data_IF_857398487656
#
_entry.id   IF_857398487656
#
_cell.length_a   1.000
_cell.length_b   1.000
_cell.length_c   1.000
_cell.angle_alpha   90.00
_cell.angle_beta   90.00
_cell.angle_gamma   90.00
#
_symmetry.space_group_name_H-M   'P 1'
#
loop_
_entity.id
_entity.type
_entity.pdbx_description
1 polymer ?
#
# COMPACT_ATOMS: atom_id res chain seq x y z
N UNK A 1 -3.68 8.57 17.75
CA UNK A 1 -3.06 7.29 17.23
C UNK A 1 -3.04 6.60 18.77
N UNK A 2 -3.53 5.57 18.63
CA UNK A 2 -3.27 4.83 19.87
C UNK A 2 -3.76 3.01 19.28
N UNK A 3 -2.65 2.07 19.18
CA UNK A 3 -2.22 1.07 18.60
C UNK A 3 -2.29 0.26 19.47
N UNK A 4 -3.05 -0.90 19.84
CA UNK A 4 -3.23 -2.32 20.23
C UNK A 4 -2.88 -3.59 19.90
N UNK A 5 -1.95 -3.83 20.20
CA UNK A 5 -1.92 -5.71 19.62
C UNK A 5 -1.65 -6.90 20.58
N UNK A 6 -2.56 -8.14 20.80
CA UNK A 6 -1.99 -9.27 21.14
C UNK A 6 -1.63 -10.27 20.29
N UNK A 7 -0.70 -10.82 20.40
CA UNK A 7 0.02 -12.08 19.56
C UNK A 7 0.14 -13.23 20.63
N UNK A 8 -0.58 -14.37 20.18
CA UNK A 8 0.05 -15.76 20.68
C UNK A 8 0.55 -16.35 19.69
N UNK A 9 1.72 -17.07 19.90
CA UNK A 9 2.25 -17.69 19.37
C UNK A 9 2.50 -18.99 19.13
N UNK A 10 1.54 -19.41 19.98
CA UNK A 10 1.62 -21.07 20.15
C UNK A 10 0.14 -21.66 21.27
N UNK A 11 -0.77 -21.09 20.72
CA UNK A 11 -1.95 -21.61 21.02
C UNK A 11 -1.84 -22.37 21.49
N UNK A 12 -2.56 -22.85 22.94
CA UNK A 12 -2.75 -24.37 23.57
C UNK A 12 -1.36 -24.78 23.39
N UNK A 13 -0.53 -24.85 23.22
CA UNK A 13 0.76 -25.42 22.92
C UNK A 13 0.98 -26.35 21.66
N UNK A 14 0.20 -26.02 20.87
CA UNK A 14 0.27 -26.48 19.33
C UNK A 14 0.84 -26.07 18.08
N UNK A 15 2.01 -24.29 18.45
CA UNK A 15 2.32 -23.47 17.30
C UNK A 15 1.55 -23.32 16.62
N UNK A 16 0.23 -22.96 16.95
CA UNK A 16 -0.81 -21.70 16.48
C UNK A 16 -0.77 -20.52 16.55
N UNK A 17 -0.95 -19.47 15.75
CA UNK A 17 -0.69 -18.43 16.23
C UNK A 17 -1.99 -17.47 15.90
N UNK A 18 -2.49 -17.45 17.21
CA UNK A 18 -3.61 -16.09 16.75
C UNK A 18 -3.12 -14.33 17.82
N UNK A 19 -3.98 -13.51 16.54
CA UNK A 19 -3.25 -12.58 16.96
C UNK A 19 -4.81 -11.16 16.56
N UNK A 20 -4.50 -10.18 17.55
CA UNK A 20 -5.52 -9.47 17.51
C UNK A 20 -5.57 -8.00 17.72
N UNK A 21 -5.43 -7.32 16.99
CA UNK A 21 -5.36 -6.20 16.80
C UNK A 21 -6.20 -4.92 16.41
N UNK A 22 -6.28 -3.90 17.41
CA UNK A 22 -7.12 -2.68 17.11
C UNK A 22 -5.90 -1.43 16.85
N UNK A 23 -6.46 -0.75 15.65
CA UNK A 23 -5.86 0.84 15.44
C UNK A 23 -7.06 1.82 16.00
N UNK A 24 -6.99 2.68 16.76
CA UNK A 24 -7.70 4.08 16.52
C UNK A 24 -6.96 5.31 16.30
N UNK A 25 -7.15 5.76 15.49
CA UNK A 25 -6.48 6.96 14.78
C UNK A 25 -7.96 8.08 14.54
N UNK A 26 -7.95 9.23 14.27
CA UNK A 26 -8.62 10.43 13.74
C UNK A 26 -9.17 9.87 12.86
N UNK A 27 -8.34 9.43 11.73
CA UNK A 27 -8.72 9.33 10.54
C UNK A 27 -9.03 7.46 10.41
N UNK A 28 -8.57 6.71 10.91
CA UNK A 28 -8.88 5.08 10.67
C UNK A 28 -9.16 4.99 12.10
N UNK A 29 -10.11 3.50 12.29
CA UNK A 29 -10.62 2.75 13.06
C UNK A 29 -10.61 1.03 12.43
N UNK A 30 -9.49 -0.07 13.13
CA UNK A 30 -9.19 -0.93 12.42
C UNK A 30 -9.17 -2.07 13.60
N UNK A 31 -10.32 -3.12 13.36
CA UNK A 31 -10.26 -4.23 13.92
C UNK A 31 -9.84 -5.52 13.24
N UNK A 32 -8.65 -6.13 13.29
CA UNK A 32 -8.52 -7.26 12.82
C UNK A 32 -8.18 -8.70 13.50
N UNK A 33 -8.84 -9.87 13.49
CA UNK A 33 -8.59 -11.03 13.98
C UNK A 33 -7.41 -11.90 13.24
N UNK A 34 -6.99 -12.41 13.36
CA UNK A 34 -5.90 -13.58 12.76
C UNK A 34 -5.79 -15.03 13.09
N UNK A 35 -6.14 -15.97 12.58
CA UNK A 35 -5.32 -17.53 13.21
C UNK A 35 -4.96 -18.08 12.07
N UNK A 36 -3.40 -18.61 12.33
CA UNK A 36 -2.67 -19.41 11.35
C UNK A 36 -2.66 -20.75 12.05
N UNK A 37 -2.50 -21.72 11.42
CA UNK A 37 -1.60 -22.87 11.56
C UNK A 37 -0.64 -23.16 10.50
N UNK A 38 0.77 -22.71 11.04
CA UNK A 38 1.92 -22.98 10.03
C UNK A 38 2.40 -24.13 9.74
N UNK A 39 2.00 -25.59 9.91
CA UNK A 39 2.13 -27.03 9.66
C UNK A 39 0.44 -27.68 9.25
N UNK A 40 0.15 -27.01 8.64
CA UNK A 40 -1.34 -27.24 8.69
C UNK A 40 -1.27 -28.99 7.54
N UNK A 41 -2.18 -30.17 8.15
CA UNK A 41 -1.70 -31.35 8.01
C UNK A 41 -0.49 -31.62 8.12
N UNK A 42 0.39 -31.08 8.89
CA UNK A 42 2.00 -31.79 9.11
C UNK A 42 2.68 -31.19 8.34
N UNK A 43 2.36 -30.42 7.19
CA UNK A 43 3.00 -30.45 6.31
C UNK A 43 3.92 -28.71 6.32
N UNK A 44 4.86 -28.14 5.33
CA UNK A 44 5.18 -27.04 5.55
C UNK A 44 4.09 -26.40 4.30
N UNK A 45 3.16 -25.97 4.74
CA UNK A 45 2.12 -25.24 4.53
C UNK A 45 1.32 -24.90 5.83
N UNK A 46 1.04 -23.43 5.50
CA UNK A 46 0.48 -22.64 6.45
C UNK A 46 -1.46 -22.21 5.88
N UNK A 47 -1.91 -22.33 6.67
CA UNK A 47 -3.35 -22.10 6.79
C UNK A 47 -3.65 -20.47 7.71
N UNK A 48 -4.77 -19.96 6.95
CA UNK A 48 -5.26 -19.06 8.08
C UNK A 48 -6.59 -18.19 7.66
N UNK A 49 -7.31 -17.67 8.52
CA UNK A 49 -8.32 -16.98 8.73
C UNK A 49 -8.12 -15.95 9.00
N UNK A 50 -8.62 -15.21 8.59
CA UNK A 50 -8.90 -13.34 8.91
C UNK A 50 -9.95 -12.74 8.96
N UNK A 51 -10.41 -12.26 10.12
CA UNK A 51 -11.54 -11.55 10.00
C UNK A 51 -11.24 -9.89 10.14
N UNK A 52 -11.51 -8.73 9.81
CA UNK A 52 -11.26 -8.17 9.88
C UNK A 52 -12.55 -6.43 9.36
N UNK A 53 -12.39 -5.56 10.37
CA UNK A 53 -13.43 -4.13 9.90
C UNK A 53 -12.42 -2.81 9.74
N UNK A 54 -12.27 -2.49 8.67
CA UNK A 54 -11.27 -1.26 8.64
C UNK A 54 -12.66 -0.13 8.57
N UNK A 55 -12.45 1.05 8.90
CA UNK A 55 -13.42 2.24 8.92
C UNK A 55 -11.87 3.15 8.47
N UNK A 56 -12.02 4.14 7.56
CA UNK A 56 -11.09 5.28 7.08
C UNK A 56 -11.83 6.59 6.22
N UNK A 57 -11.50 7.37 7.75
CA UNK A 57 -11.96 8.24 7.00
C UNK A 57 -11.39 9.24 5.75
N UNK A 58 -11.75 9.44 4.79
CA UNK A 58 -10.60 9.96 3.97
C UNK A 58 -11.12 11.29 3.63
N UNK A 59 -10.72 12.25 3.93
CA UNK A 59 -10.87 13.76 3.72
C UNK A 59 -10.39 14.28 2.49
N UNK A 60 -9.22 13.66 2.10
CA UNK A 60 -8.52 13.78 0.52
C UNK A 60 -9.10 13.14 -0.42
N UNK A 61 -9.96 12.27 -0.26
CA UNK A 61 -10.83 10.96 -1.11
C UNK A 61 -12.27 11.99 -0.93
N UNK A 62 -12.45 12.91 -0.26
CA UNK A 62 -14.16 13.40 -0.16
C UNK A 62 -15.43 11.78 0.08
N UNK A 63 -14.88 10.56 0.82
CA UNK A 63 -15.93 10.26 1.39
C UNK A 63 -15.21 9.33 2.37
N UNK A 64 -15.76 8.60 3.03
CA UNK A 64 -15.53 7.45 3.93
C UNK A 64 -15.78 6.11 3.47
N UNK A 65 -14.82 5.26 4.07
CA UNK A 65 -14.67 3.72 3.42
C UNK A 65 -14.68 2.75 4.63
N UNK A 66 -15.94 2.24 4.84
CA UNK A 66 -16.35 1.15 5.34
C UNK A 66 -15.85 -0.07 4.94
N UNK A 67 -14.99 -0.99 5.39
CA UNK A 67 -14.86 -2.06 4.79
C UNK A 67 -14.96 -3.32 5.71
N UNK A 68 -15.59 -4.18 5.85
CA UNK A 68 -15.91 -5.32 6.51
C UNK A 68 -15.95 -7.25 5.90
N UNK A 69 -14.79 -7.65 6.39
CA UNK A 69 -15.13 -8.57 5.53
C UNK A 69 -14.12 -10.44 6.25
N UNK A 70 -14.04 -11.26 5.56
CA UNK A 70 -13.16 -12.55 6.44
C UNK A 70 -12.33 -13.02 4.99
N UNK A 71 -11.18 -13.96 5.47
CA UNK A 71 -10.54 -14.18 3.99
C UNK A 71 -9.67 -15.38 4.64
N UNK A 72 -9.60 -16.25 3.85
CA UNK A 72 -9.00 -17.77 4.14
C UNK A 72 -7.58 -17.79 3.29
N UNK A 73 -6.85 -18.02 3.85
CA UNK A 73 -5.43 -17.85 3.02
C UNK A 73 -4.42 -19.55 3.59
N UNK A 74 -3.53 -19.75 2.27
CA UNK A 74 -2.55 -20.98 2.28
C UNK A 74 -1.12 -20.77 1.78
N UNK A 75 -0.22 -20.75 2.51
CA UNK A 75 0.78 -20.01 2.24
C UNK A 75 1.75 -20.81 2.01
N UNK A 76 2.82 -21.27 1.05
CA UNK A 76 3.84 -22.31 0.64
C UNK A 76 5.11 -22.41 0.28
N UNK A 77 6.46 -22.48 1.21
CA UNK A 77 7.49 -22.51 0.23
C UNK A 77 7.41 -23.40 -1.21
N UNK A 78 7.79 -22.40 -2.89
CA UNK A 78 8.00 -22.83 -4.07
C UNK A 78 9.28 -23.41 -4.00
N UNK A 79 10.25 -22.35 -3.71
CA UNK A 79 11.58 -22.73 -3.84
C UNK A 79 12.43 -22.29 -2.64
N UNK A 80 13.79 -22.50 -2.32
CA UNK A 80 14.28 -21.50 -1.38
C UNK A 80 14.48 -19.92 -1.96
N UNK A 81 14.31 -19.45 -0.68
CA UNK A 81 13.75 -17.87 -0.80
C UNK A 81 12.55 -17.43 -1.51
N UNK A 82 11.78 -18.33 -1.62
CA UNK A 82 10.54 -18.01 -2.88
C UNK A 82 9.34 -18.36 -1.87
N UNK A 83 7.84 -17.80 -1.60
CA UNK A 83 6.64 -18.42 -1.23
C UNK A 83 5.92 -17.95 -1.74
N UNK A 84 4.68 -19.00 -1.98
CA UNK A 84 3.20 -18.77 -2.66
C UNK A 84 2.88 -18.43 -1.80
N UNK A 85 1.66 -17.15 -1.41
CA UNK A 85 0.08 -17.16 -0.95
C UNK A 85 -1.12 -16.98 -1.63
N UNK A 86 -2.01 -18.31 -1.51
CA UNK A 86 -3.10 -18.04 -2.80
C UNK A 86 -4.13 -17.65 -1.15
N UNK A 87 -4.82 -16.80 -1.72
CA UNK A 87 -6.01 -16.24 -0.80
C UNK A 87 -7.74 -16.23 -1.19
N UNK A 88 -8.74 -16.00 -0.17
CA UNK A 88 -9.80 -16.34 -0.75
C UNK A 88 -10.46 -14.90 0.47
N UNK A 89 -10.80 -14.00 -0.59
CA UNK A 89 -11.77 -12.81 0.30
C UNK A 89 -13.16 -12.89 -0.09
N UNK A 90 -14.10 -12.71 1.22
CA UNK A 90 -15.41 -12.19 1.00
C UNK A 90 -15.53 -10.70 2.05
N UNK A 91 -16.06 -9.62 1.06
CA UNK A 91 -16.59 -8.55 1.92
C UNK A 91 -17.42 -7.50 1.37
N UNK A 92 -17.70 -6.88 2.37
CA UNK A 92 -18.42 -5.73 2.04
C UNK A 92 -17.69 -4.36 1.94
N UNK A 93 -17.59 -3.50 1.07
CA UNK A 93 -17.24 -2.27 1.06
C UNK A 93 -18.76 -1.17 1.14
N UNK A 94 -18.41 -0.31 2.26
CA UNK A 94 -19.52 0.59 1.78
C UNK A 94 -18.67 2.11 1.59
N UNK A 95 -19.47 3.23 0.99
CA UNK A 95 -19.17 4.63 0.24
C UNK A 95 -20.12 5.12 1.47
N UNK A 96 -19.43 5.70 2.25
CA UNK A 96 -20.17 6.50 3.10
C UNK A 96 -19.84 7.99 3.34
N UNK A 97 -20.76 8.81 3.79
CA UNK A 97 -20.76 10.40 3.87
C UNK A 97 -19.92 10.96 3.10
N UNK A 98 -19.96 11.18 1.41
CA UNK A 98 -19.67 11.73 0.54
C UNK A 98 -19.93 12.75 0.30
N UNK A 99 -19.12 13.86 0.73
CA UNK A 99 -19.11 15.08 0.32
C UNK A 99 -20.17 16.05 -0.36
N UNK A 100 -21.19 16.96 0.24
CA UNK A 100 -22.09 17.39 -1.41
C UNK A 100 -21.66 17.47 -2.67
N UNK A 101 -20.14 18.65 -2.16
CA UNK A 101 -19.65 19.07 -3.15
C UNK A 101 -18.33 17.89 -4.18
N UNK A 102 -18.41 17.10 -3.76
CA UNK A 102 -17.68 15.99 -4.19
C UNK A 102 -18.23 15.77 -5.97
N UNK A 103 -16.95 15.14 -6.74
CA UNK A 103 -17.19 14.57 -7.94
C UNK A 103 -18.87 13.91 -7.91
N UNK A 104 -19.37 14.18 -9.23
CA UNK A 104 -20.23 12.89 -9.65
C UNK A 104 -19.37 11.95 -9.54
N UNK A 105 -18.62 11.59 -10.44
CA UNK A 105 -18.07 10.05 -10.29
C UNK A 105 -18.06 9.53 -8.83
N UNK A 106 -17.31 10.46 -7.80
CA UNK A 106 -17.57 10.00 -6.64
C UNK A 106 -18.75 9.41 -5.94
N UNK A 107 -19.52 10.73 -5.93
CA UNK A 107 -21.22 10.48 -5.25
C UNK A 107 -21.60 9.50 -6.36
N UNK A 108 -21.75 9.01 -7.14
CA UNK A 108 -22.62 8.13 -8.22
C UNK A 108 -22.20 6.48 -7.52
N UNK A 109 -21.02 6.55 -6.81
CA UNK A 109 -20.75 4.96 -6.21
C UNK A 109 -20.59 5.05 -4.57
N UNK A 110 -21.64 5.75 -3.88
CA UNK A 110 -21.72 5.67 -2.48
C UNK A 110 -22.85 4.73 -2.54
N UNK A 111 -22.71 3.60 -1.43
CA UNK A 111 -23.74 3.05 -0.66
C UNK A 111 -22.58 1.36 -0.87
N UNK A 112 -23.03 0.27 -0.54
CA UNK A 112 -22.59 -0.78 -0.27
C UNK A 112 -22.38 -1.61 -1.82
N UNK A 113 -21.59 -2.37 -1.55
CA UNK A 113 -20.86 -3.42 -2.58
C UNK A 113 -20.27 -4.54 -2.10
N UNK A 114 -20.28 -5.42 -2.40
CA UNK A 114 -19.66 -6.76 -2.11
C UNK A 114 -18.58 -6.96 -2.78
N UNK A 115 -17.37 -7.80 -2.46
CA UNK A 115 -16.54 -8.22 -3.04
C UNK A 115 -15.83 -9.72 -3.15
N UNK A 116 -16.05 -10.62 -3.72
CA UNK A 116 -15.73 -11.95 -3.51
C UNK A 116 -14.47 -12.55 -4.49
N UNK A 117 -13.08 -12.41 -4.29
CA UNK A 117 -11.77 -12.27 -4.90
C UNK A 117 -11.20 -13.54 -4.42
N UNK A 118 -10.45 -14.11 -5.58
CA UNK A 118 -9.17 -15.00 -5.18
C UNK A 118 -7.95 -14.37 -5.61
N UNK A 119 -6.86 -14.58 -4.75
CA UNK A 119 -5.66 -14.08 -4.70
C UNK A 119 -4.31 -15.11 -5.12
N UNK A 120 -3.61 -14.74 -5.39
CA UNK A 120 -2.15 -15.13 -5.22
C UNK A 120 -1.20 -14.41 -5.20
N UNK A 121 -0.10 -14.27 -3.99
CA UNK A 121 1.44 -13.67 -4.02
C UNK A 121 1.98 -14.52 -3.68
N UNK A 122 3.16 -13.97 -4.71
CA UNK A 122 4.43 -15.06 -5.12
C UNK A 122 5.37 -14.14 -4.55
N UNK A 123 6.11 -14.15 -3.65
CA UNK A 123 7.20 -13.62 -3.10
C UNK A 123 8.82 -14.00 -2.91
N UNK A 124 9.33 -13.54 -3.64
CA UNK A 124 11.35 -14.20 -3.67
C UNK A 124 11.86 -13.39 -2.46
N UNK A 125 12.32 -13.14 -2.18
CA UNK A 125 13.25 -12.37 -0.97
C UNK A 125 14.38 -12.77 -0.32
N UNK A 126 15.58 -12.43 -0.12
CA UNK A 126 17.03 -12.91 -0.25
C UNK A 126 17.91 -11.34 0.04
N UNK A 127 16.94 -10.38 0.84
CA UNK A 127 17.46 -9.74 1.63
C UNK A 127 18.37 -10.45 2.92
N UNK A 128 19.24 -9.43 3.26
CA UNK A 128 20.16 -10.03 4.94
C UNK A 128 19.00 -9.55 5.98
N UNK A 129 17.98 -8.84 6.13
CA UNK A 129 17.37 -8.43 6.98
C UNK A 129 15.70 -7.67 6.08
N UNK A 130 14.79 -7.98 7.04
CA UNK A 130 13.49 -8.01 6.91
C UNK A 130 13.02 -6.36 7.09
N UNK A 131 13.48 -5.84 8.13
CA UNK A 131 13.73 -4.75 8.81
C UNK A 131 14.68 -3.92 8.61
N UNK A 132 15.80 -3.61 8.33
CA UNK A 132 16.82 -2.84 8.31
C UNK A 132 17.70 -3.46 6.64
N UNK A 133 17.13 -3.96 5.47
CA UNK A 133 18.10 -4.60 4.38
C UNK A 133 19.40 -3.93 4.11
N UNK A 134 20.25 -4.32 4.15
CA UNK A 134 21.69 -4.07 3.51
C UNK A 134 22.14 -4.34 2.27
N UNK A 135 21.72 -5.24 1.75
CA UNK A 135 21.53 -6.34 0.61
C UNK A 135 20.63 -7.25 0.44
N UNK A 136 20.73 -7.54 -0.70
CA UNK A 136 19.67 -8.42 -1.56
C UNK A 136 18.46 -7.90 -2.04
N UNK A 137 17.09 -8.40 -2.75
CA UNK A 137 16.10 -8.40 -3.65
C UNK A 137 15.21 -9.03 -3.03
N UNK A 138 14.31 -8.13 -2.64
CA UNK A 138 13.04 -8.86 -2.86
C UNK A 138 12.00 -8.12 -4.01
N UNK A 139 10.97 -8.82 -4.42
CA UNK A 139 10.40 -9.28 -5.34
C UNK A 139 9.03 -9.45 -5.16
N UNK A 140 8.05 -8.64 -5.84
CA UNK A 140 6.21 -9.59 -5.15
C UNK A 140 5.80 -9.47 -6.33
N UNK A 141 5.10 -9.90 -6.72
CA UNK A 141 3.70 -10.36 -7.81
C UNK A 141 2.63 -10.30 -7.31
N UNK A 142 1.80 -10.19 -7.56
CA UNK A 142 0.02 -9.97 -6.69
C UNK A 142 -0.52 -9.94 -7.80
N UNK A 143 -1.32 -10.81 -7.88
CA UNK A 143 -2.46 -11.10 -9.00
C UNK A 143 -4.16 -11.22 -7.83
N UNK A 144 -5.21 -10.66 -7.95
CA UNK A 144 -6.74 -10.78 -7.71
C UNK A 144 -7.24 -10.52 -8.55
N UNK A 145 -8.50 -11.63 -8.91
CA UNK A 145 -9.84 -11.31 -9.39
C UNK A 145 -10.88 -11.78 -8.66
N UNK A 146 -11.40 -10.27 -8.65
CA UNK A 146 -12.83 -10.45 -8.18
C UNK A 146 -14.10 -10.88 -9.41
N UNK A 147 -15.15 -11.19 -8.70
CA UNK A 147 -16.40 -12.13 -9.48
C UNK A 147 -16.50 -13.38 -8.65
N UNK A 148 -16.04 -14.31 -7.98
CA UNK A 148 -16.16 -15.38 -7.85
C UNK A 148 -17.71 -15.49 -6.78
N UNK A 149 -18.57 -14.42 -6.94
CA UNK A 149 -19.66 -13.89 -6.52
C UNK A 149 -19.25 -12.60 -6.08
N UNK A 150 -20.76 -12.06 -5.94
CA UNK A 150 -20.49 -11.02 -4.87
C UNK A 150 -20.68 -9.55 -6.11
N UNK A 151 -20.93 -8.42 -6.01
CA UNK A 151 -21.30 -7.61 -7.12
C UNK A 151 -19.76 -7.12 -8.20
N UNK A 152 -18.51 -6.77 -7.17
CA UNK A 152 -17.29 -6.67 -8.16
C UNK A 152 -17.00 -7.47 -9.49
N UNK A 153 -16.34 -6.97 -10.06
CA UNK A 153 -15.60 -7.92 -11.20
C UNK A 153 -14.48 -7.02 -11.58
N UNK A 154 -13.36 -7.85 -11.18
CA UNK A 154 -11.88 -6.94 -12.13
C UNK A 154 -10.87 -7.92 -11.57
N UNK A 155 -10.38 -7.72 -12.92
CA UNK A 155 -8.71 -8.05 -12.10
C UNK A 155 -7.64 -6.98 -11.85
N UNK A 156 -7.33 -7.93 -10.74
CA UNK A 156 -6.17 -6.48 -10.42
C UNK A 156 -4.54 -7.19 -10.20
N UNK A 157 -3.24 -6.76 -10.88
CA UNK A 157 -2.33 -7.04 -10.87
C UNK A 157 -1.38 -5.67 -10.50
N UNK A 158 -0.17 -6.44 -9.64
CA UNK A 158 0.76 -5.29 -9.09
C UNK A 158 1.98 -6.09 -8.43
N UNK A 159 3.02 -5.63 -9.46
CA UNK A 159 4.49 -6.18 -9.62
C UNK A 159 5.46 -4.85 -9.05
N UNK A 160 6.25 -5.30 -8.04
CA UNK A 160 7.16 -5.00 -7.10
C UNK A 160 8.46 -5.19 -6.86
N UNK A 161 9.31 -4.80 -7.09
CA UNK A 161 10.84 -5.14 -6.45
C UNK A 161 11.95 -3.95 -5.92
N UNK A 162 12.57 -4.05 -5.03
CA UNK A 162 13.44 -3.26 -4.14
C UNK A 162 14.62 -4.03 -4.14
N UNK A 163 15.87 -3.44 -4.59
CA UNK A 163 17.26 -4.48 -4.48
C UNK A 163 17.98 -3.41 -3.76
N UNK A 164 18.51 -3.76 -2.65
CA UNK A 164 19.79 -3.19 -2.25
C UNK A 164 21.02 -3.46 -2.09
N UNK A 165 21.80 -2.63 -2.09
CA UNK A 165 23.21 -2.67 -2.81
C UNK A 165 23.97 -1.87 -1.82
N UNK A 166 25.39 -2.41 -1.21
CA UNK A 166 25.44 -1.69 0.16
C UNK A 166 27.36 -1.24 -1.20
N UNK A 167 27.50 -0.04 -1.15
CA UNK A 167 28.49 0.48 -1.58
C UNK A 167 29.43 0.68 -0.93
N UNK A 168 29.84 0.66 0.43
CA UNK A 168 30.35 0.73 1.29
C UNK A 168 29.64 0.60 2.66
N UNK A 169 30.40 0.34 3.46
CA UNK A 169 29.81 0.24 5.29
C UNK A 169 29.23 1.82 5.54
N UNK A 170 27.84 1.44 5.74
CA UNK A 170 26.57 2.42 5.99
C UNK A 170 26.06 3.01 5.18
N UNK A 171 26.51 2.51 3.38
CA UNK A 171 26.47 3.39 2.42
C UNK A 171 25.46 2.40 1.88
N UNK A 172 24.32 2.49 1.61
CA UNK A 172 23.29 1.26 1.06
C UNK A 172 22.46 2.63 -0.14
N UNK A 173 22.40 1.88 -1.33
CA UNK A 173 22.17 2.58 -2.53
C UNK A 173 20.55 1.45 -2.33
N UNK A 174 19.56 2.19 -2.55
CA UNK A 174 18.46 1.12 -2.36
C UNK A 174 17.36 1.80 -3.82
N UNK A 175 17.21 0.79 -4.64
CA UNK A 175 16.21 0.91 -5.67
C UNK A 175 15.03 0.04 -6.32
N UNK A 176 13.63 0.91 -5.98
CA UNK A 176 12.39 0.73 -6.11
C UNK A 176 11.90 0.39 -7.12
N UNK A 177 10.90 -0.47 -7.64
CA UNK A 177 10.53 -0.29 -8.84
C UNK A 177 8.91 -1.20 -8.31
N UNK A 178 8.33 -0.23 -9.01
CA UNK A 178 6.16 -0.96 -8.61
C UNK A 178 5.66 -0.39 -9.84
N UNK A 179 4.84 -1.76 -10.57
CA UNK A 179 3.99 -1.12 -11.44
C UNK A 179 2.46 -1.95 -10.90
N UNK A 180 1.30 -1.35 -11.30
CA UNK A 180 0.47 -2.05 -11.13
C UNK A 180 -0.38 -1.92 -12.68
N UNK A 181 -1.98 -2.99 -12.25
CA UNK A 181 -2.57 -2.59 -13.41
C UNK A 181 -4.21 -3.49 -12.92
N UNK A 182 -5.68 -2.47 -12.98
CA UNK A 182 -6.67 -3.27 -12.36
C UNK A 182 -7.57 -2.84 -13.92
N UNK A 183 -8.28 -3.81 -14.34
CA UNK A 183 -9.43 -3.97 -15.34
C UNK A 183 -10.32 -4.18 -14.69
N UNK A 184 -11.54 -3.98 -14.92
CA UNK A 184 -13.37 -4.23 -14.72
C UNK A 184 -13.30 -5.42 -15.78
N UNK A 185 -14.37 -6.07 -16.16
CA UNK A 185 -14.69 -7.20 -16.86
C UNK A 185 -16.00 -7.42 -16.88
N UNK A 186 -17.21 -8.10 -17.51
CA UNK A 186 -18.83 -8.47 -17.26
C UNK A 186 -19.52 -7.08 -17.54
N UNK A 187 -18.85 -6.17 -18.38
CA UNK A 187 -19.27 -4.80 -18.68
C UNK A 187 -19.23 -3.85 -17.02
N UNK A 188 -18.57 -3.99 -16.29
CA UNK A 188 -18.05 -3.60 -15.12
C UNK A 188 -16.92 -3.06 -14.91
N UNK A 189 -17.27 -1.33 -14.73
CA UNK A 189 -16.22 -0.71 -14.27
C UNK A 189 -15.56 -0.71 -13.10
N UNK A 190 -13.90 -0.87 -12.84
CA UNK A 190 -13.34 -0.48 -11.92
C UNK A 190 -14.28 0.67 -10.44
N UNK A 191 -14.44 0.38 -9.48
CA UNK A 191 -14.66 1.22 -8.43
C UNK A 191 -13.69 2.05 -8.06
N UNK A 192 -13.59 3.75 -7.44
CA UNK A 192 -12.66 3.88 -7.43
C UNK A 192 -12.09 3.56 -5.45
N UNK A 193 -12.92 2.59 -4.85
CA UNK A 193 -12.09 2.04 -4.16
C UNK A 193 -10.93 0.97 -4.33
N UNK A 194 -11.23 0.54 -5.35
CA UNK A 194 -10.23 -0.61 -6.56
C UNK A 194 -9.25 -0.27 -7.31
N UNK A 195 -9.29 1.13 -7.14
CA UNK A 195 -8.04 1.94 -8.33
C UNK A 195 -6.96 2.38 -7.30
N UNK A 196 -5.73 2.64 -8.00
CA UNK A 196 -4.43 2.84 -6.91
C UNK A 196 -4.46 4.36 -6.99
N UNK A 197 -3.40 4.86 -6.17
CA UNK A 197 -3.64 6.36 -5.84
C UNK A 197 -2.03 6.18 -5.60
N UNK A 198 -1.69 7.53 -6.07
CA UNK A 198 -0.23 7.98 -5.53
C UNK A 198 0.07 9.10 -4.69
N UNK A 199 1.34 9.17 -4.36
CA UNK A 199 1.42 10.36 -3.75
C UNK A 199 1.61 9.99 -1.99
N UNK A 200 2.15 10.98 -1.20
CA UNK A 200 2.53 10.72 0.13
C UNK A 200 3.82 10.24 0.04
N UNK A 201 3.43 8.81 0.79
CA UNK A 201 4.88 7.62 0.95
C UNK A 201 5.45 6.93 0.00
N UNK A 202 3.97 6.71 -0.82
CA UNK A 202 4.17 6.12 -2.70
C UNK A 202 5.01 6.96 -3.68
N UNK A 203 5.05 8.47 -3.45
CA UNK A 203 5.52 9.11 -4.28
C UNK A 203 6.00 10.72 -3.42
N UNK A 204 7.02 10.60 -2.72
CA UNK A 204 7.37 11.92 -2.09
C UNK A 204 7.87 13.06 -2.91
N UNK A 205 7.19 14.29 -1.93
CA UNK A 205 7.12 15.47 -2.41
C UNK A 205 5.55 16.06 -3.14
N UNK A 206 4.60 14.84 -3.23
CA UNK A 206 3.51 15.21 -3.52
C UNK A 206 2.15 14.76 -1.88
N UNK A 207 1.15 15.43 -2.18
CA UNK A 207 0.41 14.87 -1.50
C UNK A 207 -0.08 13.18 -1.27
N UNK A 208 -0.71 13.17 -0.55
CA UNK A 208 -1.54 11.78 -0.57
C UNK A 208 -2.34 11.83 -1.32
N UNK A 209 -2.75 10.54 -2.59
CA UNK A 209 -3.54 10.72 -3.77
C UNK A 209 -3.38 12.38 -4.46
N UNK A 210 -2.38 13.04 -4.03
CA UNK A 210 -1.87 14.34 -5.14
C UNK A 210 -1.82 13.99 -6.60
N UNK A 211 -1.98 12.63 -7.24
CA UNK A 211 -1.00 12.53 -8.40
C UNK A 211 -1.79 11.83 -9.12
N UNK A 212 -2.05 12.24 -10.38
CA UNK A 212 -3.00 11.40 -11.52
C UNK A 212 -4.24 11.77 -11.77
N UNK A 213 -5.28 10.83 -12.28
CA UNK A 213 -6.56 11.17 -13.11
C UNK A 213 -7.56 12.05 -11.85
N UNK A 214 -7.58 12.99 -12.39
CA UNK A 214 -8.72 14.27 -11.55
C UNK A 214 -10.02 14.92 -11.93
N UNK A 215 -10.90 15.11 -11.21
CA UNK A 215 -12.35 16.17 -11.70
C UNK A 215 -11.40 17.43 -11.36
N UNK A 216 -11.26 18.21 -12.48
CA UNK A 216 -10.89 19.50 -12.18
C UNK A 216 -11.66 20.79 -12.03
N UNK A 217 -13.07 20.10 -11.88
CA UNK A 217 -14.56 21.31 -11.42
C UNK A 217 -14.51 20.98 -9.40
N UNK A 218 -14.31 19.84 -9.34
CA UNK A 218 -14.07 19.79 -7.63
C UNK A 218 -12.91 19.54 -7.42
N UNK A 219 -11.69 19.20 -7.82
CA UNK A 219 -10.05 18.92 -7.31
C UNK A 219 -10.08 18.04 -7.00
N UNK A 220 -11.24 16.63 -6.86
CA UNK A 220 -11.08 15.45 -6.69
C UNK A 220 -10.03 14.28 -6.98
N UNK A 221 -9.65 13.81 -6.46
CA UNK A 221 -8.61 12.52 -6.75
C UNK A 221 -9.77 11.36 -7.36
N UNK A 222 -9.50 11.20 -8.98
CA UNK A 222 -10.64 9.63 -8.84
C UNK A 222 -9.44 8.52 -9.08
N UNK A 223 -8.22 8.55 -8.68
CA UNK A 223 -7.56 7.26 -8.71
C UNK A 223 -7.31 6.83 -10.14
N UNK A 224 -6.50 6.00 -10.02
CA UNK A 224 -6.21 5.09 -11.70
C UNK A 224 -5.93 3.98 -11.74
N UNK A 225 -6.40 3.23 -12.58
CA UNK A 225 -6.38 1.68 -13.24
C UNK A 225 -4.84 1.25 -13.54
N UNK A 226 -4.11 2.41 -13.58
CA UNK A 226 -2.26 1.94 -14.59
C UNK A 226 -1.77 2.49 -13.68
N UNK A 227 -0.58 2.34 -12.80
CA UNK A 227 0.78 3.35 -12.08
C UNK A 227 2.19 2.49 -12.56
N UNK A 228 3.09 3.62 -12.62
CA UNK A 228 4.08 2.73 -12.53
C UNK A 228 4.96 3.59 -11.50
N UNK A 229 6.02 3.57 -10.93
CA UNK A 229 6.76 3.80 -9.51
C UNK A 229 8.08 3.54 -9.74
N UNK A 230 8.89 4.57 -9.26
CA UNK A 230 10.31 3.93 -8.89
C UNK A 230 11.23 4.81 -7.78
N UNK A 231 12.11 4.37 -7.44
CA UNK A 231 12.82 5.33 -6.30
C UNK A 231 13.97 4.96 -6.53
N UNK A 232 15.04 5.88 -6.30
CA UNK A 232 16.58 5.70 -6.01
C UNK A 232 16.77 6.33 -4.74
N UNK A 233 17.73 5.93 -3.90
CA UNK A 233 18.01 5.97 -2.55
C UNK A 233 18.79 5.82 -2.10
N UNK A 234 19.45 6.88 -1.71
CA UNK A 234 21.29 6.91 -1.03
C UNK A 234 20.90 7.05 0.54
N UNK A 235 21.21 5.87 1.19
CA UNK A 235 20.97 6.01 2.85
C UNK A 235 22.77 6.02 3.21
N UNK A 236 23.00 6.39 4.13
CA UNK A 236 24.64 6.98 4.28
C UNK A 236 24.39 7.62 5.93
N UNK A 237 25.60 7.57 6.52
CA UNK A 237 25.37 7.97 8.18
C UNK A 237 25.71 9.15 8.35
N UNK A 238 24.91 9.81 9.20
CA UNK A 238 24.03 11.11 9.73
C UNK A 238 25.65 11.73 10.36
N UNK A 239 26.87 11.48 10.44
CA UNK A 239 27.85 11.86 11.02
C UNK A 239 28.29 11.76 12.97
N UNK A 240 26.07 11.54 13.60
CA UNK A 240 26.25 11.14 14.70
C UNK A 240 26.71 9.90 15.01
N UNK A 241 27.13 9.75 16.24
CA UNK A 241 27.56 8.52 17.54
C UNK A 241 26.33 7.29 16.69
N UNK A 242 27.12 6.36 16.04
CA UNK A 242 26.09 5.17 15.67
C UNK A 242 25.33 4.68 16.49
N UNK A 243 25.62 4.67 18.14
CA UNK A 243 24.25 4.42 18.87
C UNK A 243 22.85 4.76 19.31
N UNK A 244 23.01 6.27 18.45
CA UNK A 244 21.55 7.00 18.15
C UNK A 244 20.91 6.37 17.17
N UNK A 245 21.04 5.65 16.08
CA UNK A 245 20.38 5.11 14.82
C UNK A 245 20.05 5.92 14.04
N UNK A 246 20.57 6.97 14.59
CA UNK A 246 20.01 8.08 13.14
C UNK A 246 21.40 7.98 11.55
N UNK A 247 20.20 7.83 10.77
CA UNK A 247 20.94 7.58 9.10
C UNK A 247 20.39 9.27 8.37
N UNK A 248 20.85 9.82 7.12
CA UNK A 248 20.59 10.67 6.72
C UNK A 248 20.32 9.93 5.28
N UNK A 249 19.21 10.08 4.37
CA UNK A 249 19.09 9.61 2.89
C UNK A 249 18.88 10.56 1.98
N UNK A 250 19.15 10.71 0.75
CA UNK A 250 18.61 11.27 -0.24
C UNK A 250 18.30 10.47 -1.24
N UNK A 251 17.01 10.84 -1.84
CA UNK A 251 16.25 10.40 -3.10
C UNK A 251 16.16 11.01 -4.23
N UNK A 252 15.59 10.43 -5.41
CA UNK A 252 14.44 10.66 -6.58
C UNK A 252 13.29 9.94 -6.71
N UNK A 253 12.20 10.11 -6.46
CA UNK A 253 11.25 9.90 -6.71
C UNK A 253 10.72 9.71 -8.18
N UNK A 254 10.00 8.99 -9.04
CA UNK A 254 9.55 9.10 -10.04
C UNK A 254 8.51 8.12 -10.17
N UNK A 255 7.28 8.26 -11.18
CA UNK A 255 5.75 7.48 -11.18
C UNK A 255 4.91 8.44 -12.05
N UNK A 256 3.93 7.77 -12.49
CA UNK A 256 2.68 8.48 -13.04
C UNK A 256 1.51 7.03 -12.77
N UNK A 257 0.20 7.68 -12.40
CA UNK A 257 -1.15 7.14 -12.27
C UNK A 257 -2.10 7.56 -13.42
N UNK A 258 -2.39 6.88 -14.05
CA UNK A 258 -3.67 7.01 -15.37
C UNK A 258 -4.01 5.79 -15.47
N UNK A 259 -5.11 5.99 -16.26
CA UNK A 259 -6.50 5.37 -16.99
C UNK A 259 -7.43 5.34 -15.84
N UNK A 260 -8.44 5.93 -16.46
CA UNK A 260 -10.01 5.71 -15.67
C UNK A 260 -11.08 4.83 -16.31
N UNK A 261 -12.02 4.54 -16.25
CA UNK A 261 -12.85 4.03 -16.85
C UNK A 261 -14.32 5.24 -17.16
N UNK A 262 -14.13 6.55 -16.21
CA UNK A 262 -14.87 7.46 -16.21
C UNK A 262 -14.23 8.31 -17.38
N UNK A 263 -15.42 9.23 -17.84
CA UNK A 263 -14.91 10.15 -18.71
C UNK A 263 -16.19 11.34 -19.22
N UNK A 264 -15.36 12.57 -19.50
CA UNK A 264 -15.82 13.70 -18.93
C UNK A 264 -15.06 15.18 -19.14
N UNK A 265 -15.69 16.64 -19.45
CA UNK A 265 -14.91 17.33 -19.93
C UNK A 265 -14.08 17.86 -18.61
N UNK A 266 -14.31 17.55 -18.08
CA UNK A 266 -13.73 17.81 -16.77
C UNK A 266 -12.61 17.34 -15.81
N UNK A 267 -12.43 16.21 -16.60
CA UNK A 267 -11.23 15.05 -15.98
C UNK A 267 -10.13 15.14 -17.10
N UNK A 268 -8.94 15.11 -16.17
CA UNK A 268 -7.51 15.40 -16.56
C UNK A 268 -7.35 14.06 -16.05
N UNK A 269 -6.78 12.77 -17.26
CA UNK A 269 -6.17 11.66 -17.33
C UNK A 269 -4.91 12.11 -17.98
N UNK A 270 -3.89 12.60 -18.28
CA UNK A 270 -2.28 12.20 -18.75
C UNK A 270 -1.68 11.85 -18.13
N UNK A 271 -1.19 10.56 -18.97
CA UNK A 271 0.07 9.58 -19.28
C UNK A 271 1.03 10.19 -19.00
N UNK A 272 1.21 11.64 -17.97
CA UNK A 272 2.62 11.94 -17.71
C UNK A 272 3.44 11.73 -16.63
N UNK A 273 4.89 11.76 -16.71
CA UNK A 273 5.81 11.61 -15.81
C UNK A 273 6.14 12.91 -14.91
N UNK A 274 5.88 12.28 -13.35
CA UNK A 274 5.92 12.95 -12.06
C UNK A 274 7.49 12.51 -11.87
N UNK A 275 8.72 13.86 -11.06
CA UNK A 275 9.79 13.60 -10.28
C UNK A 275 9.77 14.34 -9.55
N UNK A 276 10.15 13.88 -8.54
CA UNK A 276 10.89 14.64 -6.81
C UNK A 276 12.17 14.09 -6.95
N UNK A 277 12.79 15.36 -5.81
CA UNK A 277 13.92 15.04 -5.26
C UNK A 277 13.93 15.62 -4.13
N UNK A 278 14.07 14.50 -2.99
CA UNK A 278 14.56 14.88 -1.62
C UNK A 278 15.86 13.91 -0.70
N UNK A 279 15.37 14.61 0.46
CA UNK A 279 16.29 13.96 1.24
C UNK A 279 15.53 13.91 2.83
N UNK A 280 16.10 13.32 3.50
CA UNK A 280 15.54 13.32 5.04
C UNK A 280 16.70 12.53 5.90
N UNK A 281 15.86 11.99 7.23
CA UNK A 281 16.34 11.92 8.21
C UNK A 281 15.43 11.01 9.21
N UNK A 282 16.57 9.55 9.00
CA UNK A 282 15.69 7.83 9.50
C UNK A 282 16.20 7.82 11.21
N UNK A 283 15.39 7.47 11.62
CA UNK A 283 15.71 7.40 13.06
C UNK A 283 14.81 6.19 13.81
N UNK A 284 16.61 5.22 14.09
CA UNK A 284 15.75 3.96 14.80
C UNK A 284 15.41 4.26 16.59
N UNK A 285 14.46 4.79 16.82
CA UNK A 285 14.13 5.56 18.22
C UNK A 285 13.41 4.05 19.16
N UNK A 286 13.71 4.23 20.56
CA UNK A 286 12.86 2.93 21.28
C UNK A 286 11.67 3.11 21.12
N UNK A 287 10.88 3.84 20.71
CA UNK A 287 9.49 3.63 20.32
C UNK A 287 8.98 2.95 19.26
N UNK A 288 10.40 3.18 18.41
CA UNK A 288 10.03 2.71 16.79
C UNK A 288 10.47 3.50 16.15
N UNK A 289 10.72 3.20 14.52
CA UNK A 289 11.20 4.03 13.41
C UNK A 289 10.91 5.09 13.39
N UNK A 290 11.28 6.24 13.20
CA UNK A 290 10.73 7.43 12.56
C UNK A 290 11.17 7.93 11.63
N UNK A 291 10.85 8.77 10.42
CA UNK A 291 11.28 9.09 9.43
C UNK A 291 10.70 10.93 9.33
N UNK A 292 12.20 11.34 8.42
CA UNK A 292 11.60 12.80 8.33
C UNK A 292 11.72 12.55 6.94
N UNK A 293 10.94 13.31 6.03
CA UNK A 293 11.57 13.71 4.66
C UNK A 293 10.99 15.15 4.47
N UNK A 294 11.70 16.05 3.55
CA UNK A 294 11.89 17.01 2.75
C UNK A 294 11.93 16.58 1.18
N UNK A 295 11.07 16.93 0.67
CA UNK A 295 10.90 16.52 -0.81
C UNK A 295 10.64 17.83 -1.77
N UNK A 296 10.53 18.01 -2.72
CA UNK A 296 10.22 19.13 -4.07
C UNK A 296 9.93 18.24 -5.34
N UNK A 297 8.72 18.08 -6.08
CA UNK A 297 8.71 18.41 -7.32
C UNK A 297 9.52 18.74 -7.95
N UNK A 298 9.87 18.16 -9.15
CA UNK A 298 10.64 18.39 -10.33
C UNK A 298 9.86 18.77 -11.74
N UNK A 299 9.20 17.66 -11.68
CA UNK A 299 8.53 17.42 -12.72
C UNK A 299 6.55 17.26 -12.34
N UNK A 300 5.86 17.91 -12.64
CA UNK A 300 4.89 17.62 -12.07
C UNK A 300 3.56 18.18 -13.11
N UNK A 301 2.22 18.03 -12.87
CA UNK A 301 0.93 19.10 -13.82
C UNK A 301 0.78 19.58 -12.80
N UNK A 302 0.02 20.98 -13.57
CA UNK A 302 -1.09 21.80 -13.23
C UNK A 302 -1.97 21.91 -12.01
N UNK A 303 -2.29 20.64 -12.26
CA UNK A 303 -3.31 20.04 -11.30
C UNK A 303 -3.12 19.38 -9.94
N UNK A 304 -1.60 18.47 -9.61
CA UNK A 304 -0.98 18.15 -8.91
C UNK A 304 -1.30 18.58 -7.30
N UNK A 305 -1.13 18.22 -6.53
CA UNK A 305 -1.15 18.42 -5.17
C UNK A 305 -0.02 18.33 -4.32
N UNK A 306 1.27 19.28 -3.70
CA UNK A 306 2.20 19.14 -3.55
C UNK A 306 2.40 18.88 -1.84
N UNK A 307 3.28 18.15 -1.16
CA UNK A 307 4.21 18.03 -0.61
C UNK A 307 5.89 18.04 0.12
N UNK A 308 5.94 19.56 0.58
CA UNK A 308 6.95 19.76 1.01
C UNK A 308 7.67 18.72 2.07
N UNK A 309 7.13 18.55 3.00
CA UNK A 309 7.26 17.75 4.64
C UNK A 309 6.26 16.77 5.13
N UNK A 310 7.43 15.32 5.46
CA UNK A 310 6.45 14.07 5.27
C UNK A 310 7.18 13.44 6.64
N UNK A 311 6.03 13.28 7.66
CA UNK A 311 6.51 12.71 9.22
C UNK A 311 6.24 11.63 9.11
N UNK A 312 6.92 10.42 9.14
CA UNK A 312 6.61 8.47 9.38
C UNK A 312 6.97 8.76 10.28
N UNK A 313 5.78 7.42 11.67
CA UNK A 313 6.44 6.83 12.21
C UNK A 313 5.94 5.39 12.44
N UNK A 314 6.47 4.57 12.82
CA UNK A 314 6.26 2.97 12.95
C UNK A 314 6.72 2.34 11.22
N UNK A 315 6.34 0.90 11.05
CA UNK A 315 7.46 0.20 9.96
C UNK A 315 6.87 0.87 8.43
N UNK A 316 5.94 1.25 8.38
CA UNK A 316 5.21 1.63 6.94
C UNK A 316 6.17 2.50 6.09
N UNK A 317 7.44 2.21 5.90
CA UNK A 317 8.15 2.75 4.75
C UNK A 317 8.18 1.76 3.58
#
# INVERSE_FOLDING_TARGET
MAEFRIREKNLLGRGQELAFSTTLAGERTEFDLSFTEPYFLDRDLSAGIDLFRITRNQDELAYDLERTGAGLRVGYPVAKDMRQTLGYRFENNDIQDVDADASFFIRAQEGERSTSAVSQSLVYDTRDSIIEPTEGLITRLETEVAGVGGDAQYVQNRLGANYFYPIKDQWIVSLLGETGYVFGYGDEDVQINERFYLGGSTLRGFERSGVGPRDISTNDSLGGNAFYRGSVELSMPSGLPEDLGIKTHVFTDFGSLFEVDDSGANIEDEHSVRLSVGGGLSWRSPLGPIRVDVATPVLEEDYDEDELFRFSFGTSF
#
